data_IF_336664886034
#
_entry.id   IF_336664886034
#
_cell.length_a   1.000
_cell.length_b   1.000
_cell.length_c   1.000
_cell.angle_alpha   90.00
_cell.angle_beta   90.00
_cell.angle_gamma   90.00
#
_symmetry.space_group_name_H-M   'P 1'
#
loop_
_entity.id
_entity.type
_entity.pdbx_description
1 polymer ?
#
# COMPACT_ATOMS: atom_id res chain seq x y z
N UNK A 1 4.56 -9.81 10.06
CA UNK A 1 4.07 -9.21 9.55
C UNK A 1 2.87 -8.05 9.18
N UNK A 2 2.67 -7.48 8.51
CA UNK A 2 1.68 -5.96 8.65
C UNK A 2 0.24 -6.16 9.09
N UNK A 3 -0.41 -7.34 8.80
CA UNK A 3 -1.15 -8.03 9.11
C UNK A 3 -1.55 -7.93 10.65
N UNK A 4 -0.36 -8.61 11.69
CA UNK A 4 -0.32 -8.74 13.15
C UNK A 4 -0.82 -7.68 13.66
N UNK A 5 -0.47 -6.34 13.39
CA UNK A 5 -0.84 -4.70 13.90
C UNK A 5 -2.09 -4.12 13.63
N UNK A 6 -3.01 -3.99 14.97
CA UNK A 6 -4.10 -3.75 14.82
C UNK A 6 -4.11 -2.30 14.27
N UNK A 7 -4.84 -1.64 13.86
CA UNK A 7 -5.17 0.06 13.20
C UNK A 7 -5.36 0.72 14.75
N UNK A 8 -4.77 2.03 15.08
CA UNK A 8 -4.47 3.11 15.67
C UNK A 8 -5.76 2.85 16.54
N UNK A 9 -5.72 3.10 17.95
CA UNK A 9 -6.79 2.65 19.07
C UNK A 9 -7.66 3.93 18.78
N UNK A 10 -9.20 3.98 18.65
CA UNK A 10 -10.18 5.09 18.34
C UNK A 10 -10.32 5.54 17.15
N UNK A 11 -9.24 5.11 15.90
CA UNK A 11 -9.13 5.23 13.95
C UNK A 11 -11.16 5.09 14.02
N UNK A 12 -11.07 3.85 14.97
CA UNK A 12 -12.96 3.76 13.78
C UNK A 12 -12.45 2.31 12.66
N UNK A 13 -11.49 2.48 12.67
CA UNK A 13 -10.95 1.30 11.24
C UNK A 13 -11.05 -0.19 11.82
N UNK A 14 -11.73 -0.80 11.38
CA UNK A 14 -11.72 -2.55 11.97
C UNK A 14 -10.14 -2.97 11.71
N UNK A 15 -9.96 -3.84 12.40
CA UNK A 15 -8.81 -5.40 11.89
C UNK A 15 -8.58 -5.99 10.71
N UNK A 16 -7.79 -5.58 9.81
CA UNK A 16 -7.67 -7.13 8.99
C UNK A 16 -8.22 -8.39 9.47
N UNK A 17 -7.35 -8.98 10.47
CA UNK A 17 -8.06 -10.04 11.15
C UNK A 17 -9.63 -10.29 11.62
N UNK A 18 -9.96 -9.21 12.23
CA UNK A 18 -11.62 -9.07 12.64
C UNK A 18 -12.51 -8.83 11.61
N UNK A 19 -12.13 -8.11 10.70
CA UNK A 19 -12.61 -7.96 9.38
C UNK A 19 -12.90 -9.26 8.53
N UNK A 20 -12.11 -10.14 8.41
CA UNK A 20 -12.11 -11.30 7.62
C UNK A 20 -13.34 -12.29 8.57
N UNK A 21 -12.74 -12.19 9.67
CA UNK A 21 -13.52 -12.60 10.52
C UNK A 21 -15.38 -12.76 10.45
N UNK A 22 -15.62 -10.94 10.16
CA UNK A 22 -17.07 -10.71 10.41
C UNK A 22 -17.27 -11.22 8.99
N UNK A 23 -16.62 -11.25 7.84
CA UNK A 23 -17.33 -11.60 6.47
C UNK A 23 -17.33 -13.40 6.64
N UNK A 24 -16.91 -13.49 6.95
CA UNK A 24 -16.74 -15.77 6.90
C UNK A 24 -18.33 -15.54 8.19
N UNK A 25 -18.43 -14.85 8.74
CA UNK A 25 -19.80 -14.87 9.90
C UNK A 25 -21.03 -14.04 9.14
N UNK A 26 -20.62 -13.57 7.96
CA UNK A 26 -21.70 -12.78 7.42
C UNK A 26 -22.40 -11.73 8.23
N UNK A 27 -21.30 -11.39 8.96
CA UNK A 27 -21.79 -10.24 10.01
C UNK A 27 -21.71 -9.36 9.25
N UNK A 28 -22.63 -7.80 9.26
CA UNK A 28 -22.27 -6.39 9.18
C UNK A 28 -21.18 -5.41 9.62
N UNK A 29 -20.23 -5.06 9.17
CA UNK A 29 -19.07 -4.45 9.82
C UNK A 29 -19.73 -2.83 9.72
N UNK A 30 -19.79 -1.88 10.85
CA UNK A 30 -20.31 -0.79 11.32
C UNK A 30 -19.28 0.04 10.47
N UNK A 31 -18.19 -0.34 11.44
CA UNK A 31 -16.36 0.42 11.28
C UNK A 31 -16.28 0.42 10.05
N UNK A 32 -15.43 1.57 9.84
CA UNK A 32 -14.24 1.89 8.40
C UNK A 32 -13.54 0.47 7.88
N UNK A 33 -13.98 0.22 6.84
CA UNK A 33 -13.42 -1.47 6.70
C UNK A 33 -11.89 -1.33 5.97
N UNK A 34 -10.93 -1.82 6.24
CA UNK A 34 -9.29 -2.21 5.37
C UNK A 34 -9.52 -1.71 3.99
N UNK A 35 -10.63 -2.54 3.26
CA UNK A 35 -10.95 -2.59 1.94
C UNK A 35 -10.98 -0.70 1.52
N UNK A 36 -12.43 -0.70 2.56
CA UNK A 36 -12.71 1.10 2.28
C UNK A 36 -11.60 2.14 2.55
N UNK A 37 -10.32 1.75 3.12
CA UNK A 37 -9.48 2.81 3.59
C UNK A 37 -8.33 2.60 2.57
N UNK A 38 -8.40 1.07 1.62
CA UNK A 38 -7.78 1.65 0.24
C UNK A 38 -8.02 2.23 -0.58
N UNK A 39 -9.42 1.48 -1.18
CA UNK A 39 -10.34 2.10 -1.90
C UNK A 39 -9.73 3.74 -2.34
N UNK A 40 -10.67 4.40 -1.04
CA UNK A 40 -10.18 5.84 -0.83
C UNK A 40 -8.89 6.52 -0.92
N UNK A 41 -7.67 5.64 -0.81
CA UNK A 41 -6.21 5.98 -0.62
C UNK A 41 -5.97 6.15 -2.26
N UNK A 42 -6.56 4.88 -3.23
CA UNK A 42 -6.80 4.69 -4.38
C UNK A 42 -6.80 6.01 -5.19
N UNK A 43 -8.10 5.99 -4.51
CA UNK A 43 -9.16 7.44 -5.22
C UNK A 43 -8.36 8.39 -5.17
N UNK A 44 -8.24 8.80 -4.04
CA UNK A 44 -7.13 10.12 -3.69
C UNK A 44 -6.24 10.63 -4.44
N UNK A 45 -5.23 9.13 -4.94
CA UNK A 45 -4.09 9.56 -5.14
C UNK A 45 -4.09 9.20 -6.85
N UNK A 46 -4.83 8.67 -7.34
CA UNK A 46 -5.48 8.58 -9.34
C UNK A 46 -5.99 10.55 -9.56
N UNK A 47 -6.79 10.97 -8.45
CA UNK A 47 -7.03 12.11 -8.58
C UNK A 47 -6.35 13.33 -8.06
N UNK A 48 -5.21 13.12 -7.74
CA UNK A 48 -4.27 14.32 -7.40
C UNK A 48 -3.38 13.85 -8.20
N UNK A 49 -2.69 12.90 -8.67
CA UNK A 49 -1.55 12.14 -9.96
C UNK A 49 -2.18 13.06 -11.27
N UNK A 50 -3.58 12.96 -11.31
CA UNK A 50 -4.42 13.65 -12.53
C UNK A 50 -4.21 14.81 -12.60
N UNK A 51 -4.44 16.17 -11.11
CA UNK A 51 -4.33 17.08 -11.17
C UNK A 51 -2.84 17.55 -11.34
N UNK A 52 -1.55 16.53 -10.81
CA UNK A 52 -0.02 16.90 -10.73
C UNK A 52 0.12 16.93 -12.50
N UNK A 53 -0.34 15.98 -13.27
CA UNK A 53 0.22 15.95 -15.00
C UNK A 53 -0.51 17.34 -15.65
N UNK A 54 -1.49 17.53 -15.22
CA UNK A 54 -2.46 18.86 -15.83
C UNK A 54 -1.40 20.17 -15.44
N UNK A 55 -1.23 20.56 -14.37
CA UNK A 55 -0.10 21.36 -13.99
C UNK A 55 1.33 21.48 -14.34
N UNK A 56 1.75 20.13 -14.03
CA UNK A 56 2.94 20.28 -15.13
C UNK A 56 3.33 20.33 -16.41
N UNK A 57 2.04 20.36 -17.28
CA UNK A 57 2.10 20.43 -18.74
C UNK A 57 1.95 21.96 -18.71
N UNK A 58 1.10 23.15 -18.31
CA UNK A 58 1.06 24.06 -18.26
C UNK A 58 2.21 24.99 -17.23
N UNK A 59 3.50 24.32 -16.96
CA UNK A 59 4.41 24.88 -15.69
C UNK A 59 5.72 25.41 -16.65
N UNK A 60 6.23 26.70 -16.98
CA UNK A 60 6.98 26.68 -17.49
C UNK A 60 8.86 26.89 -15.95
N UNK A 61 7.93 26.93 -14.69
CA UNK A 61 8.86 27.26 -13.84
C UNK A 61 9.52 26.01 -13.33
N UNK A 62 10.39 25.61 -13.14
CA UNK A 62 11.71 24.91 -12.51
C UNK A 62 11.32 24.26 -10.84
N UNK A 63 11.32 25.53 -10.35
CA UNK A 63 10.63 25.40 -9.09
C UNK A 63 9.52 24.36 -8.50
N UNK A 64 8.09 24.47 -9.29
CA UNK A 64 7.23 24.27 -9.29
C UNK A 64 7.27 22.63 -9.88
N UNK A 65 7.81 22.73 -11.42
CA UNK A 65 8.47 20.91 -11.27
C UNK A 65 8.79 20.19 -10.43
N UNK A 66 9.67 20.56 -9.75
CA UNK A 66 10.43 20.11 -8.25
C UNK A 66 9.46 19.66 -7.58
N UNK A 67 8.68 20.76 -6.95
CA UNK A 67 7.52 20.57 -5.82
C UNK A 67 6.46 19.30 -6.81
N UNK A 68 6.20 19.42 -7.87
CA UNK A 68 4.89 18.75 -8.17
C UNK A 68 5.63 17.37 -8.48
N UNK A 69 6.73 16.87 -8.84
CA UNK A 69 7.71 15.60 -8.64
C UNK A 69 7.43 15.26 -7.56
N UNK A 70 7.65 16.17 -6.17
CA UNK A 70 7.53 15.64 -4.42
C UNK A 70 6.26 15.23 -4.64
N UNK A 71 5.36 15.57 -5.01
CA UNK A 71 3.90 15.26 -4.48
C UNK A 71 3.64 14.36 -5.23
N UNK A 72 3.95 13.87 -6.53
CA UNK A 72 3.80 12.71 -7.26
C UNK A 72 4.63 11.55 -6.47
N UNK A 73 5.67 11.58 -5.85
CA UNK A 73 5.95 10.64 -5.08
C UNK A 73 5.46 10.30 -4.12
N UNK A 74 4.45 11.34 -3.67
CA UNK A 74 4.10 11.47 -1.87
C UNK A 74 2.80 10.42 -2.93
N UNK A 75 2.01 10.30 -3.63
CA UNK A 75 0.63 9.77 -4.50
C UNK A 75 1.07 8.32 -4.59
N UNK A 76 2.29 8.30 -5.30
CA UNK A 76 2.76 6.79 -5.38
C UNK A 76 3.09 5.82 -4.07
N UNK A 77 3.88 6.68 -3.04
CA UNK A 77 3.14 5.91 -1.26
C UNK A 77 1.60 5.47 -1.00
N UNK A 78 0.68 6.44 -1.54
CA UNK A 78 -0.22 6.31 -0.79
C UNK A 78 -0.93 5.16 -1.61
N UNK A 79 -0.78 4.77 -3.44
CA UNK A 79 -1.46 3.67 -4.22
C UNK A 79 -0.37 2.57 -3.66
N UNK A 80 0.98 2.64 -2.94
CA UNK A 80 1.40 1.29 -2.54
C UNK A 80 0.57 1.02 -1.60
N UNK A 81 0.29 1.78 0.09
CA UNK A 81 -0.85 1.36 0.83
C UNK A 81 -2.12 1.06 0.42
N UNK A 82 -3.04 1.67 -0.77
CA UNK A 82 -4.22 0.73 -1.01
C UNK A 82 -3.64 -0.73 -1.55
N UNK A 83 -2.89 -0.64 -2.61
CA UNK A 83 -2.17 -2.03 -3.00
C UNK A 83 -2.02 -3.15 -2.07
N UNK A 84 -1.28 -2.48 -0.62
CA UNK A 84 -0.65 -3.31 0.33
C UNK A 84 -1.54 -3.73 0.80
N UNK A 85 -3.06 -3.01 1.27
CA UNK A 85 -3.93 -3.23 2.31
C UNK A 85 -4.87 -4.33 1.62
N UNK A 86 -5.27 -4.61 0.09
CA UNK A 86 -5.67 -5.11 -0.66
C UNK A 86 -5.23 -6.79 -0.65
N UNK A 87 -3.80 -6.58 -0.97
CA UNK A 87 -3.14 -7.95 -0.86
C UNK A 87 -2.79 -8.46 0.48
N UNK A 88 -3.04 -7.68 1.57
CA UNK A 88 -3.11 -8.51 3.33
C UNK A 88 -4.53 -9.02 3.26
N UNK A 89 -5.38 -8.11 3.09
CA UNK A 89 -7.02 -8.65 3.00
C UNK A 89 -7.04 -9.72 2.10
N UNK A 90 -6.99 -10.01 1.22
CA UNK A 90 -6.59 -11.30 0.21
C UNK A 90 -6.29 -12.46 0.71
N UNK A 91 -4.82 -12.46 1.21
CA UNK A 91 -4.03 -13.07 1.75
C UNK A 91 -4.83 -13.70 3.42
N UNK A 92 -5.30 -12.72 3.84
CA UNK A 92 -6.02 -13.23 5.49
C UNK A 92 -7.66 -14.09 4.98
N UNK A 93 -7.76 -13.30 4.04
CA UNK A 93 -9.59 -14.34 3.31
C UNK A 93 -8.97 -16.00 3.06
N UNK A 94 -7.54 -15.86 2.04
CA UNK A 94 -6.81 -17.00 1.71
C UNK A 94 -6.97 -18.40 2.76
N UNK A 95 -6.05 -17.42 3.44
CA UNK A 95 -5.53 -18.22 4.81
C UNK A 95 -6.79 -18.65 5.74
N UNK A 96 -7.99 -18.02 5.64
CA UNK A 96 -9.68 -18.00 6.79
C UNK A 96 -10.17 -19.50 5.76
N UNK A 97 -10.61 -19.26 4.42
CA UNK A 97 -11.50 -19.91 3.64
C UNK A 97 -10.97 -20.72 2.72
N UNK A 98 -9.33 -21.02 2.50
CA UNK A 98 -8.65 -21.95 1.31
C UNK A 98 -9.27 -21.48 -0.34
N UNK A 99 -10.18 -20.52 -0.24
CA UNK A 99 -10.14 -20.26 -1.72
C UNK A 99 -9.64 -19.77 -2.46
N UNK A 100 -8.87 -20.52 -3.51
CA UNK A 100 -7.31 -20.12 -3.77
C UNK A 100 -7.50 -19.00 -5.15
N UNK A 101 -8.51 -18.58 -5.27
CA UNK A 101 -9.01 -16.78 -5.72
C UNK A 101 -8.58 -16.10 -5.19
N UNK A 102 -8.35 -15.68 -3.79
CA UNK A 102 -7.83 -15.03 -2.89
C UNK A 102 -6.49 -15.19 -2.86
N UNK A 103 -5.69 -15.89 -3.56
CA UNK A 103 -4.20 -16.30 -3.16
C UNK A 103 -3.93 -15.82 -4.54
N UNK A 104 -4.43 -15.61 -5.45
CA UNK A 104 -4.35 -15.18 -7.00
C UNK A 104 -4.11 -13.96 -6.64
N UNK A 105 -5.27 -13.34 -6.21
CA UNK A 105 -5.63 -11.65 -5.75
C UNK A 105 -4.49 -10.89 -4.83
N UNK A 106 -4.07 -11.76 -3.72
CA UNK A 106 -3.48 -11.28 -2.86
C UNK A 106 -1.98 -10.97 -3.84
N UNK A 107 -1.43 -12.16 -4.64
CA UNK A 107 -0.16 -11.94 -5.50
C UNK A 107 -0.43 -10.84 -6.53
N UNK A 108 -1.41 -10.61 -6.90
CA UNK A 108 -1.26 -9.14 -8.21
C UNK A 108 -1.82 -7.91 -7.35
N UNK A 109 -2.39 -7.95 -6.30
CA UNK A 109 -2.27 -6.47 -5.37
C UNK A 109 -0.46 -6.19 -4.75
N UNK A 110 -0.16 -7.47 -4.21
CA UNK A 110 1.41 -7.02 -3.27
C UNK A 110 2.30 -6.90 -4.92
N UNK A 111 2.19 -7.48 -6.02
CA UNK A 111 2.89 -7.16 -7.47
C UNK A 111 2.42 -6.02 -7.65
N UNK A 112 1.21 -5.32 -7.46
CA UNK A 112 1.06 -3.84 -7.67
C UNK A 112 1.57 -3.18 -6.70
N UNK A 113 1.66 -3.50 -5.44
CA UNK A 113 2.28 -2.66 -4.17
C UNK A 113 4.11 -2.52 -4.44
N UNK A 114 4.36 -3.38 -4.71
CA UNK A 114 6.03 -3.60 -5.28
C UNK A 114 6.20 -2.82 -6.72
N UNK A 115 5.41 -2.27 -7.57
CA UNK A 115 5.13 -1.02 -8.67
C UNK A 115 5.37 0.61 -8.17
N UNK A 116 4.67 0.18 -7.29
CA UNK A 116 3.95 1.20 -6.52
C UNK A 116 5.12 1.91 -5.81
N UNK A 117 5.79 1.03 -5.09
CA UNK A 117 6.86 1.44 -4.33
C UNK A 117 8.41 1.93 -5.34
N UNK A 118 8.45 0.61 -6.12
CA UNK A 118 9.22 1.57 -7.06
C UNK A 118 9.56 2.68 -7.62
N UNK A 119 8.01 2.89 -8.18
CA UNK A 119 8.15 3.82 -8.64
C UNK A 119 8.31 5.47 -7.52
N UNK A 120 7.70 4.99 -5.93
CA UNK A 120 8.30 5.99 -5.32
C UNK A 120 9.64 6.31 -4.89
N UNK A 121 10.36 5.00 -4.73
CA UNK A 121 11.78 5.09 -4.56
C UNK A 121 12.70 5.30 -5.44
N UNK A 122 12.30 5.29 -6.57
CA UNK A 122 13.26 6.01 -8.10
C UNK A 122 12.81 7.32 -7.95
N UNK A 123 11.53 7.74 -7.44
CA UNK A 123 11.85 9.09 -7.61
C UNK A 123 12.49 9.90 -6.31
N UNK A 124 12.65 9.13 -5.16
CA UNK A 124 12.94 9.43 -3.94
C UNK A 124 14.45 9.34 -4.34
N UNK A 125 15.17 8.11 -4.46
CA UNK A 125 16.50 7.95 -4.65
C UNK A 125 17.35 9.00 -5.64
N UNK A 126 16.59 9.51 -7.05
CA UNK A 126 16.86 10.70 -8.14
C UNK A 126 17.03 12.00 -7.45
N UNK A 127 16.07 11.94 -6.42
CA UNK A 127 15.82 13.64 -5.75
C UNK A 127 16.56 13.48 -4.30
N UNK A 128 17.02 13.01 -3.77
CA UNK A 128 17.56 12.84 -2.14
C UNK A 128 18.54 12.12 -1.93
N UNK A 129 19.81 12.46 -1.90
CA UNK A 129 20.69 11.74 -1.21
C UNK A 129 20.00 10.81 -0.10
N UNK A 130 20.80 9.46 0.52
CA UNK A 130 20.40 8.98 1.71
C UNK A 130 20.45 9.64 2.77
N UNK A 131 19.20 10.35 3.38
CA UNK A 131 19.53 11.06 4.96
C UNK A 131 19.29 9.98 5.92
N UNK A 132 20.51 10.66 6.84
CA UNK A 132 20.42 10.61 8.15
C UNK A 132 19.13 10.45 9.31
N UNK A 133 18.59 9.79 9.28
CA UNK A 133 16.81 10.04 9.79
C UNK A 133 17.15 9.85 11.36
N UNK A 134 17.16 10.69 12.49
CA UNK A 134 17.80 10.39 14.13
C UNK A 134 17.25 9.27 14.44
N UNK A 135 16.20 8.21 13.84
CA UNK A 135 15.37 7.24 14.59
C UNK A 135 15.34 5.90 14.13
N UNK A 136 15.55 5.64 12.61
CA UNK A 136 15.35 4.87 11.82
C UNK A 136 16.61 4.18 11.26
N UNK A 137 17.77 5.11 11.66
CA UNK A 137 19.06 4.72 11.36
C UNK A 137 18.90 3.89 9.61
N UNK A 138 19.43 5.14 8.33
CA UNK A 138 19.27 5.24 6.84
C UNK A 138 18.15 4.43 7.01
N UNK A 139 17.88 5.18 5.99
CA UNK A 139 16.59 4.65 4.90
C UNK A 139 16.85 4.51 4.01
N UNK A 140 16.83 3.26 3.37
CA UNK A 140 16.93 2.47 2.48
C UNK A 140 15.96 2.34 0.88
N UNK A 141 15.51 2.82 0.63
CA UNK A 141 14.62 2.66 -0.11
C UNK A 141 14.57 1.82 -1.13
N UNK A 142 15.87 1.19 -1.65
CA UNK A 142 15.96 0.29 -1.72
C UNK A 142 16.03 -1.48 -1.48
N UNK A 143 16.29 -1.21 -0.05
CA UNK A 143 16.85 -2.53 0.70
C UNK A 143 14.99 -2.66 1.44
N UNK A 144 14.70 -1.65 1.18
CA UNK A 144 13.29 -1.52 1.65
C UNK A 144 12.14 -2.54 0.76
N UNK A 145 12.17 -1.61 -0.83
CA UNK A 145 12.09 -2.41 -1.57
C UNK A 145 12.43 -4.28 -1.48
N UNK A 146 13.25 -4.74 -1.51
CA UNK A 146 13.45 -6.33 -1.33
C UNK A 146 12.65 -6.94 -0.07
N UNK A 147 12.24 -5.74 1.27
CA UNK A 147 11.20 -6.99 1.79
C UNK A 147 9.70 -6.27 1.44
N UNK A 148 9.17 -5.33 0.29
CA UNK A 148 7.95 -5.10 -0.25
C UNK A 148 7.75 -7.02 -1.47
N UNK A 149 9.16 -6.59 -1.71
CA UNK A 149 8.97 -8.22 -2.74
C UNK A 149 8.73 -9.37 -1.58
N UNK A 150 10.18 -9.66 -0.90
CA UNK A 150 9.25 -10.60 -0.07
C UNK A 150 7.59 -10.80 0.46
N UNK A 151 7.12 -9.56 0.50
CA UNK A 151 5.31 -10.16 0.56
C UNK A 151 4.70 -10.93 0.06
N UNK A 152 5.55 -10.64 -1.50
CA UNK A 152 5.09 -11.52 -2.78
C UNK A 152 5.03 -12.59 -2.54
N UNK A 153 6.40 -12.94 -2.19
CA UNK A 153 6.56 -14.82 -1.76
C UNK A 153 5.93 -15.54 -0.77
N UNK A 154 5.78 -14.60 0.18
CA UNK A 154 5.17 -15.18 1.51
C UNK A 154 3.16 -15.17 0.74
N UNK A 155 2.99 -14.35 -0.14
CA UNK A 155 1.68 -14.85 -0.61
C UNK A 155 1.51 -15.93 -1.82
N UNK A 156 2.62 -15.87 -2.33
CA UNK A 156 2.75 -17.43 -3.16
C UNK A 156 2.70 -18.62 -2.42
N UNK A 157 3.58 -18.50 -1.52
CA UNK A 157 4.33 -20.09 -0.73
C UNK A 157 3.13 -19.86 0.68
N UNK A 158 2.22 -19.07 0.52
CA UNK A 158 0.68 -19.04 1.32
C UNK A 158 0.55 -20.77 1.67
N UNK A 159 -0.33 -21.27 2.93
CA UNK A 159 -0.93 -21.79 3.20
C UNK A 159 -2.26 -21.63 3.97
N UNK A 160 -3.40 -22.47 3.62
CA UNK A 160 -4.31 -22.32 4.79
C UNK A 160 -4.37 -22.57 5.89
N UNK A 161 -4.83 -21.93 6.71
CA UNK A 161 -4.66 -22.15 8.55
C UNK A 161 -5.39 -23.23 8.40
N UNK A 162 -4.97 -24.24 9.63
CA UNK A 162 -5.66 -25.27 10.04
C UNK A 162 -6.39 -25.14 11.12
#
# INVERSE_FOLDING_TARGET
>A
GFVQFGPMENSGIISIPDYVKAVQQGRAVQEITPLQVADRLEKWADSALEAVKQLAQDSSSRELRHVLADIASMLYLGKYYAAKIHGAVELAMFQNTNYQHHKTRAVEHLTRAAEHWKAYAGKAASQYRPQLLARTRHLDWMKLLEDVEKDIDIAQNAQPRR
#
